data_IF_867131087781
#
_entry.id   IF_867131087781
#
_cell.length_a   1.000
_cell.length_b   1.000
_cell.length_c   1.000
_cell.angle_alpha   90.00
_cell.angle_beta   90.00
_cell.angle_gamma   90.00
#
_symmetry.space_group_name_H-M   'P 1'
#
loop_
_entity.id
_entity.type
_entity.pdbx_description
1 polymer ?
#
# COMPACT_ATOMS: atom_id res chain seq x y z
N UNK A 1 2.55 15.84 -3.59
CA UNK A 1 1.79 15.17 -4.87
C UNK A 1 1.03 14.17 -4.17
N UNK A 2 0.04 13.46 -5.12
CA UNK A 2 -0.80 12.23 -4.87
C UNK A 2 -0.38 11.51 -5.01
N UNK A 3 -1.21 9.93 -3.88
CA UNK A 3 -0.51 8.92 -4.13
C UNK A 3 -0.83 8.38 -5.92
N UNK A 4 -2.36 8.80 -6.38
CA UNK A 4 -3.00 8.81 -7.74
C UNK A 4 -1.93 9.45 -8.76
N UNK A 5 -1.78 10.22 -8.52
CA UNK A 5 -0.52 11.03 -9.59
C UNK A 5 0.78 10.04 -9.64
N UNK A 6 1.69 9.60 -8.88
CA UNK A 6 2.27 8.60 -8.88
C UNK A 6 2.06 7.22 -9.61
N UNK A 7 0.79 6.73 -9.54
CA UNK A 7 0.37 5.32 -10.23
C UNK A 7 0.40 6.09 -11.25
N UNK A 8 -0.48 7.34 -11.59
CA UNK A 8 -1.13 7.59 -13.17
C UNK A 8 0.90 7.10 -14.15
N UNK A 9 1.77 8.20 -13.68
CA UNK A 9 3.12 8.70 -13.69
C UNK A 9 3.96 7.21 -14.29
N UNK A 10 3.71 6.21 -13.04
CA UNK A 10 4.54 4.58 -13.22
C UNK A 10 3.65 3.67 -14.20
N UNK A 11 2.17 3.94 -14.36
CA UNK A 11 1.91 3.85 -15.14
C UNK A 11 1.83 3.92 -16.94
N UNK A 12 2.00 4.67 -16.96
CA UNK A 12 2.67 5.57 -18.30
C UNK A 12 3.66 5.61 -18.67
N UNK A 13 4.87 5.07 -17.81
CA UNK A 13 6.39 5.05 -18.17
C UNK A 13 6.29 3.62 -19.04
N UNK A 14 5.78 2.60 -18.02
CA UNK A 14 5.51 1.31 -18.82
C UNK A 14 4.47 1.28 -19.92
N UNK A 15 4.04 2.27 -20.69
CA UNK A 15 3.36 2.60 -21.87
C UNK A 15 1.85 1.72 -21.69
N UNK A 16 1.31 1.88 -20.37
CA UNK A 16 -0.16 0.83 -20.20
C UNK A 16 -1.33 2.19 -19.83
N UNK A 17 -1.67 1.49 -21.04
CA UNK A 17 -3.50 2.59 -21.03
C UNK A 17 -4.07 2.19 -19.55
N UNK A 18 -4.63 3.18 -19.18
CA UNK A 18 -5.63 3.05 -18.06
C UNK A 18 -6.37 1.95 -17.44
N UNK A 19 -6.97 1.50 -19.12
CA UNK A 19 -7.86 0.50 -19.47
C UNK A 19 -7.33 -1.03 -19.25
N UNK A 20 -6.12 -1.31 -20.03
CA UNK A 20 -5.06 -2.52 -19.57
C UNK A 20 -4.73 -2.26 -17.79
N UNK A 21 -4.30 -1.43 -17.48
CA UNK A 21 -4.24 -1.47 -16.02
C UNK A 21 -5.45 -1.44 -15.14
N UNK A 22 -6.61 -1.43 -15.43
CA UNK A 22 -7.68 -1.67 -14.64
C UNK A 22 -7.92 -2.98 -14.87
N UNK A 23 -7.65 -3.50 -16.33
CA UNK A 23 -7.91 -5.47 -16.68
C UNK A 23 -7.31 -5.98 -15.81
N UNK A 24 -5.84 -5.45 -15.81
CA UNK A 24 -5.06 -6.51 -15.36
C UNK A 24 -4.69 -6.27 -13.53
N UNK A 25 -5.53 -5.45 -13.21
CA UNK A 25 -5.70 -5.02 -11.40
C UNK A 25 -7.07 -5.52 -10.99
N UNK A 26 -8.08 -5.97 -12.13
CA UNK A 26 -9.18 -6.31 -12.40
C UNK A 26 -10.25 -5.72 -11.44
N UNK A 27 -9.83 -4.50 -11.58
CA UNK A 27 -11.14 -3.38 -11.13
C UNK A 27 -12.00 -2.93 -12.64
N UNK A 28 -12.50 -1.83 -11.88
CA UNK A 28 -13.37 -1.09 -13.24
C UNK A 28 -13.07 0.02 -13.71
N UNK A 29 -13.16 0.39 -14.60
CA UNK A 29 -12.50 1.51 -15.25
C UNK A 29 -12.93 2.76 -14.31
N UNK A 30 -14.18 3.18 -14.02
CA UNK A 30 -14.40 3.18 -12.51
C UNK A 30 -13.58 3.61 -11.63
N UNK A 31 -13.41 2.76 -11.00
CA UNK A 31 -12.86 2.41 -9.62
C UNK A 31 -10.89 2.69 -9.92
N UNK A 32 -10.62 2.29 -11.02
CA UNK A 32 -9.41 2.59 -11.46
C UNK A 32 -9.43 4.32 -11.38
N UNK A 33 -9.76 4.90 -12.39
CA UNK A 33 -9.90 6.52 -12.54
C UNK A 33 -9.92 7.20 -11.26
N UNK A 34 -10.79 6.69 -10.16
CA UNK A 34 -10.89 7.07 -9.14
C UNK A 34 -9.49 6.88 -8.05
N UNK A 35 -8.79 6.26 -7.98
CA UNK A 35 -7.47 5.40 -7.47
C UNK A 35 -6.59 6.39 -8.21
N UNK A 36 -6.50 6.38 -9.71
CA UNK A 36 -5.49 7.70 -9.96
C UNK A 36 -6.00 9.09 -9.77
N UNK A 37 -7.30 9.45 -9.79
CA UNK A 37 -7.53 10.77 -9.11
C UNK A 37 -6.81 11.06 -7.52
N UNK A 38 -6.57 10.28 -7.22
CA UNK A 38 -6.19 10.44 -5.44
C UNK A 38 -8.03 10.59 -4.61
N UNK A 39 -8.73 9.56 -5.23
CA UNK A 39 -10.34 9.56 -5.13
C UNK A 39 -10.63 8.58 -4.35
N UNK A 40 -9.85 7.05 -4.11
CA UNK A 40 -9.69 6.24 -3.13
C UNK A 40 -9.26 6.05 -2.17
N UNK A 41 -9.29 4.91 -1.25
CA UNK A 41 -9.16 4.92 0.09
C UNK A 41 -7.49 4.20 -0.05
N UNK A 42 -6.45 4.26 -1.42
CA UNK A 42 -5.45 3.87 -1.40
C UNK A 42 -4.39 5.27 -1.15
N UNK A 43 -5.10 6.41 -1.14
CA UNK A 43 -4.54 7.50 -1.10
C UNK A 43 -4.25 7.62 0.76
N UNK A 44 -5.60 7.42 1.20
CA UNK A 44 -4.94 7.25 3.14
C UNK A 44 -4.07 5.69 3.30
N UNK A 45 -4.30 4.62 2.71
CA UNK A 45 -4.21 3.36 3.40
C UNK A 45 -2.57 2.78 2.16
N UNK A 46 -2.05 3.38 1.24
CA UNK A 46 -0.84 3.54 0.89
C UNK A 46 0.19 3.91 2.16
N UNK A 47 0.56 5.48 2.36
CA UNK A 47 1.07 5.69 2.88
C UNK A 47 1.01 5.00 4.66
N UNK A 48 0.22 4.74 4.90
CA UNK A 48 0.12 4.15 5.84
C UNK A 48 0.52 2.77 6.33
N UNK A 49 0.60 2.20 4.93
CA UNK A 49 1.21 0.56 4.89
C UNK A 49 2.84 0.71 4.55
N UNK A 50 3.32 1.74 4.16
CA UNK A 50 4.70 2.39 4.10
C UNK A 50 5.08 2.49 5.51
N UNK A 51 4.49 3.28 6.18
CA UNK A 51 4.97 4.06 7.48
C UNK A 51 4.90 2.44 8.82
N UNK A 52 3.66 1.39 8.49
CA UNK A 52 4.11 0.03 8.88
C UNK A 52 5.29 -0.33 8.55
N UNK A 53 5.31 -0.45 7.34
CA UNK A 53 6.96 -1.29 7.37
C UNK A 53 8.03 -0.88 7.59
N UNK A 54 8.21 0.38 7.87
CA UNK A 54 9.18 1.57 8.21
C UNK A 54 9.21 0.78 9.61
N UNK A 55 8.32 1.12 10.30
CA UNK A 55 8.15 1.34 11.69
C UNK A 55 8.29 -0.54 12.08
N UNK A 56 7.97 -1.21 11.61
CA UNK A 56 8.59 -2.77 11.76
C UNK A 56 9.28 -3.58 11.00
N UNK A 57 10.46 -2.25 10.27
CA UNK A 57 11.11 -3.05 9.84
C UNK A 57 11.27 -4.60 8.90
N UNK A 58 10.38 -3.92 8.33
CA UNK A 58 9.79 -5.53 7.02
C UNK A 58 9.50 -5.16 5.77
N UNK A 59 9.75 -5.56 5.01
CA UNK A 59 9.49 -5.21 3.58
C UNK A 59 7.96 -5.36 3.18
N UNK A 60 7.43 -4.05 2.49
CA UNK A 60 5.96 -3.76 2.81
C UNK A 60 5.41 -5.48 2.21
N UNK A 61 6.08 -5.78 0.80
CA UNK A 61 5.59 -6.87 0.32
C UNK A 61 5.26 -7.90 1.23
N UNK A 62 5.59 -8.80 2.33
CA UNK A 62 6.02 -9.42 3.69
C UNK A 62 4.53 -8.79 4.50
N UNK A 63 4.16 -7.53 4.59
CA UNK A 63 2.95 -7.25 5.28
C UNK A 63 1.82 -7.84 4.97
N UNK A 64 1.96 -7.98 3.43
CA UNK A 64 0.95 -8.68 2.22
C UNK A 64 0.82 -10.12 2.29
N UNK A 65 2.03 -10.86 2.03
CA UNK A 65 2.01 -12.02 1.80
C UNK A 65 2.94 -12.68 2.79
N UNK A 66 2.90 -13.62 2.76
CA UNK A 66 4.52 -14.29 3.49
C UNK A 66 5.29 -14.67 2.04
N UNK A 67 5.14 -14.90 1.04
CA UNK A 67 6.10 -15.10 0.22
C UNK A 67 6.36 -13.52 -0.89
N UNK A 68 5.38 -12.69 -0.45
CA UNK A 68 5.82 -11.29 -1.09
C UNK A 68 5.07 -11.07 -2.66
N UNK A 69 3.59 -12.04 -2.76
CA UNK A 69 3.59 -12.00 -4.01
C UNK A 69 2.03 -11.92 -3.98
N UNK A 70 1.34 -10.69 -4.74
CA UNK A 70 0.12 -10.26 -4.89
C UNK A 70 -0.92 -11.58 -5.01
N UNK A 71 -0.60 -12.20 -5.53
CA UNK A 71 -1.16 -13.39 -5.86
C UNK A 71 -1.54 -14.51 -4.73
N UNK A 72 -0.82 -14.35 -3.59
CA UNK A 72 -1.00 -15.45 -2.35
C UNK A 72 -1.74 -14.37 -1.62
N UNK A 73 -2.03 -13.49 -1.52
CA UNK A 73 -3.15 -12.40 -0.61
C UNK A 73 -4.21 -13.27 -0.59
N UNK A 74 -4.27 -13.14 0.78
CA UNK A 74 -5.78 -13.56 1.15
C UNK A 74 -6.54 -12.54 2.20
N UNK A 75 -7.85 -12.59 2.05
CA UNK A 75 -9.02 -11.71 3.26
C UNK A 75 -8.04 -12.00 5.12
N UNK A 76 -7.99 -10.91 5.19
CA UNK A 76 -7.27 -10.96 7.15
C UNK A 76 -5.86 -11.31 7.15
N UNK A 77 -5.67 -11.54 6.07
CA UNK A 77 -3.70 -12.36 6.24
C UNK A 77 -2.96 -11.04 6.26
N UNK A 78 -3.49 -9.62 5.95
CA UNK A 78 -2.61 -8.47 6.17
C UNK A 78 -2.38 -7.99 7.86
N UNK A 79 -3.56 -7.93 8.24
CA UNK A 79 -3.51 -7.75 9.37
C UNK A 79 -2.87 -8.55 10.46
N UNK A 80 -3.04 -10.30 9.98
CA UNK A 80 -2.43 -11.40 10.55
C UNK A 80 -0.64 -11.02 10.85
N UNK A 81 -0.37 -10.90 9.49
CA UNK A 81 1.17 -10.71 9.38
C UNK A 81 1.48 -8.93 9.91
N UNK A 82 0.90 -8.27 9.64
CA UNK A 82 1.27 -7.22 10.67
C UNK A 82 1.31 -7.38 12.08
N UNK A 83 0.54 -7.79 12.82
CA UNK A 83 0.21 -8.24 14.21
C UNK A 83 1.47 -8.82 14.65
N UNK A 84 1.90 -10.19 13.17
CA UNK A 84 3.08 -11.23 13.78
C UNK A 84 4.29 -10.29 13.57
N UNK A 85 4.36 -9.81 13.03
CA UNK A 85 5.80 -8.64 12.76
C UNK A 85 6.27 -7.65 13.34
N UNK A 86 4.91 -7.08 14.10
CA UNK A 86 5.03 -6.04 15.67
C UNK A 86 5.31 -6.83 16.53
N UNK A 87 4.67 -7.43 16.85
CA UNK A 87 5.29 -9.12 18.17
C UNK A 87 6.74 -9.27 18.21
N UNK A 88 6.89 -9.60 16.79
CA UNK A 88 8.65 -10.26 16.58
C UNK A 88 9.49 -9.15 16.85
N UNK A 89 9.24 -8.18 16.88
CA UNK A 89 9.60 -6.30 17.03
C UNK A 89 9.78 -6.29 17.99
N UNK A 90 8.75 -6.71 19.47
CA UNK A 90 8.95 -6.65 20.59
C UNK A 90 8.03 -5.24 20.45
N UNK A 91 7.31 -4.71 19.77
CA UNK A 91 6.23 -3.31 19.54
C UNK A 91 4.85 -3.70 20.32
N UNK A 92 4.33 -2.74 21.07
CA UNK A 92 3.24 -2.79 21.64
C UNK A 92 2.09 -2.06 20.15
N UNK A 93 0.99 -2.47 20.58
CA UNK A 93 -0.40 -1.75 19.54
C UNK A 93 -0.17 -0.25 19.60
N UNK A 94 0.54 0.43 20.71
CA UNK A 94 0.20 2.25 21.37
C UNK A 94 1.32 2.46 20.61
N UNK A 95 2.35 1.99 20.36
CA UNK A 95 3.87 2.37 19.85
C UNK A 95 3.62 2.26 18.27
N UNK A 96 2.95 1.43 17.78
CA UNK A 96 3.03 1.98 16.23
C UNK A 96 1.83 2.47 15.74
N UNK A 97 0.97 2.33 16.86
CA UNK A 97 -0.74 3.62 16.70
C UNK A 97 0.56 5.05 16.52
N UNK A 98 1.00 5.45 17.35
CA UNK A 98 1.69 6.71 17.82
C UNK A 98 2.71 6.86 16.24
N UNK A 99 3.37 5.90 16.10
CA UNK A 99 3.93 6.18 14.66
C UNK A 99 3.07 5.85 13.43
N UNK A 100 2.11 5.90 13.03
CA UNK A 100 1.29 6.01 12.37
C UNK A 100 0.34 7.69 12.27
N UNK A 101 0.38 7.70 13.57
CA UNK A 101 -0.46 9.26 13.77
C UNK A 101 -1.98 9.22 13.97
N UNK A 102 -2.04 7.37 14.39
CA UNK A 102 -3.84 7.52 14.49
C UNK A 102 -4.22 6.92 16.30
N UNK A 103 -5.34 6.50 15.95
CA UNK A 103 -5.82 6.16 17.56
C UNK A 103 -5.10 4.89 17.56
N UNK A 104 -4.97 3.94 18.60
CA UNK A 104 -4.68 2.98 18.99
C UNK A 104 -5.92 1.67 18.44
N UNK A 105 -7.44 2.36 18.75
CA UNK A 105 -8.57 1.38 17.83
C UNK A 105 -8.38 1.44 16.80
N UNK A 106 -8.25 2.65 16.02
CA UNK A 106 -8.05 2.26 14.81
C UNK A 106 -6.70 1.17 14.40
N UNK A 107 -5.40 1.03 14.26
CA UNK A 107 -4.38 0.37 14.54
C UNK A 107 -5.33 -1.42 14.60
N UNK A 108 -5.65 -1.38 15.80
CA UNK A 108 -6.52 -2.36 16.38
C UNK A 108 -7.10 -3.25 14.80
N UNK A 109 -8.00 -2.17 14.35
CA UNK A 109 -8.76 -2.66 13.14
C UNK A 109 -7.60 -3.00 12.22
N UNK A 110 -6.60 -2.66 12.32
CA UNK A 110 -5.72 -3.22 11.03
C UNK A 110 -5.58 -4.65 11.09
N UNK A 111 -4.71 -4.45 12.36
CA UNK A 111 -4.48 -6.23 12.73
C UNK A 111 -5.85 -6.96 13.02
N UNK A 112 -6.91 -6.89 13.46
CA UNK A 112 -8.15 -7.40 13.04
C UNK A 112 -8.37 -7.73 11.82
N UNK A 113 -7.82 -7.10 10.72
CA UNK A 113 -8.28 -7.55 9.05
C UNK A 113 -9.50 -6.55 8.98
N UNK A 114 -9.82 -5.68 9.37
CA UNK A 114 -11.02 -5.12 9.48
C UNK A 114 -10.88 -3.41 8.60
N UNK A 115 -9.85 -3.31 8.56
CA UNK A 115 -9.10 -1.64 7.42
C UNK A 115 -9.42 -1.96 6.23
N UNK A 116 -9.68 -1.00 5.42
CA UNK A 116 -9.49 -1.24 3.62
C UNK A 116 -8.11 -1.63 3.72
N UNK A 117 -7.46 -1.19 4.45
CA UNK A 117 -5.67 -1.99 3.51
C UNK A 117 -5.97 -3.81 3.20
N UNK A 118 -6.89 -3.97 3.95
CA UNK A 118 -7.07 -5.50 3.36
C UNK A 118 -7.32 -5.73 2.21
N UNK A 119 -7.96 -4.59 1.56
CA UNK A 119 -8.28 -4.75 -0.02
C UNK A 119 -7.05 -4.09 -0.54
N UNK A 120 -6.56 -2.61 -0.19
CA UNK A 120 -5.90 -1.64 -0.72
C UNK A 120 -4.03 -2.05 -0.77
N UNK A 121 -4.22 -2.79 0.02
CA UNK A 121 -2.39 -3.32 0.55
C UNK A 121 -2.32 -4.42 -1.11
N UNK A 122 -2.95 -5.47 -1.30
CA UNK A 122 -3.03 -6.34 -2.59
C UNK A 122 -2.83 -5.57 -3.64
N UNK A 123 -3.88 -4.82 -3.92
CA UNK A 123 -3.94 -4.24 -4.96
C UNK A 123 -3.01 -3.13 -4.89
N UNK A 124 -2.55 -2.83 -4.38
CA UNK A 124 -1.11 -1.79 -4.36
C UNK A 124 0.05 -2.73 -4.91
N UNK A 125 0.22 -4.05 -4.25
CA UNK A 125 1.73 -4.61 -4.65
C UNK A 125 1.42 -5.53 -5.94
N UNK A 126 -0.51 -5.55 -6.41
CA UNK A 126 -0.52 -6.20 -7.66
C UNK A 126 -0.25 -5.18 -8.57
N UNK A 127 -0.39 -4.06 -8.71
CA UNK A 127 -0.13 -2.54 -9.71
C UNK A 127 1.75 -2.40 -9.28
N UNK A 128 2.45 -2.78 -8.74
CA UNK A 128 3.47 -2.77 -8.46
C UNK A 128 4.66 -3.43 -9.32
N UNK A 129 3.30 -5.27 -9.07
CA UNK A 129 3.77 -6.05 -9.67
C UNK A 129 3.76 -6.30 -11.06
N UNK A 130 2.87 -5.28 -11.45
CA UNK A 130 2.44 -5.13 -13.15
C UNK A 130 3.56 -4.39 -13.87
N UNK A 131 3.84 -3.13 -13.06
CA UNK A 131 4.75 -2.34 -13.21
C UNK A 131 6.53 -2.65 -13.12
N UNK A 132 6.86 -4.13 -12.49
CA UNK A 132 8.03 -4.57 -12.32
C UNK A 132 8.89 -3.45 -11.24
N UNK A 133 8.21 -3.24 -10.29
CA UNK A 133 9.33 -2.79 -9.19
C UNK A 133 8.74 -2.74 -7.94
N UNK A 134 9.73 -2.82 -6.51
CA UNK A 134 9.49 -3.24 -5.28
C UNK A 134 7.99 -2.35 -4.42
N UNK A 135 6.64 -2.60 -4.35
CA UNK A 135 5.88 -1.75 -3.89
C UNK A 135 6.13 -0.90 -3.24
N UNK A 136 7.19 -0.85 -2.06
CA UNK A 136 7.72 0.55 -1.36
C UNK A 136 8.08 1.78 -2.21
N UNK A 137 8.50 1.77 -3.22
CA UNK A 137 8.97 2.50 -4.45
C UNK A 137 7.67 3.27 -5.00
N UNK A 138 6.26 3.08 -4.49
CA UNK A 138 4.92 3.72 -4.88
C UNK A 138 4.59 5.14 -3.90
N UNK A 139 5.71 4.68 -3.02
CA UNK A 139 5.00 5.77 -1.83
C UNK A 139 6.80 6.22 -1.13
N UNK A 140 7.62 5.73 -1.76
CA UNK A 140 9.03 6.89 -1.77
C UNK A 140 9.53 6.51 -2.98
N UNK A 141 8.82 7.09 -3.77
CA UNK A 141 9.61 7.41 -5.56
C UNK A 141 11.01 8.12 -5.36
N UNK A 142 11.77 7.55 -5.74
CA UNK A 142 13.13 7.93 -5.96
C UNK A 142 14.02 8.37 -4.36
N UNK A 143 13.47 7.59 -3.21
CA UNK A 143 13.40 7.34 -2.23
C UNK A 143 13.29 8.60 -1.05
N UNK A 144 11.93 9.15 -1.28
CA UNK A 144 12.07 10.45 -0.73
C UNK A 144 10.28 9.79 -0.55
N UNK A 145 9.23 10.34 0.82
CA UNK A 145 8.10 10.60 0.59
C UNK A 145 7.04 11.21 -0.36
N UNK A 146 6.52 10.38 -1.11
CA UNK A 146 6.22 11.15 -2.29
C UNK A 146 5.20 12.21 -1.94
N UNK A 147 4.78 13.10 -0.71
CA UNK A 147 3.64 13.97 -0.32
C UNK A 147 5.49 14.82 -0.04
N UNK A 148 6.21 14.90 -0.16
CA UNK A 148 7.50 15.88 0.12
C UNK A 148 7.68 15.99 -1.51
N UNK A 149 7.22 15.47 -2.55
CA UNK A 149 7.96 15.88 -3.93
C UNK A 149 6.61 16.60 -4.88
N UNK A 150 7.26 17.94 -4.99
CA UNK A 150 6.28 19.06 -5.46
C UNK A 150 6.03 18.36 -7.66
N UNK A 151 7.14 17.79 -8.26
CA UNK A 151 6.98 17.05 -8.73
C UNK A 151 7.67 15.96 -9.28
N UNK A 152 7.24 14.99 -10.19
CA UNK A 152 7.98 13.32 -9.99
C UNK A 152 8.28 12.81 -11.56
N UNK A 153 9.57 13.16 -12.24
CA UNK A 153 9.97 13.01 -13.62
C UNK A 153 9.31 11.54 -13.89
#
# INVERSE_FOLDING_TARGET
>A
MKLGDVLRKEREKVGLSAAEMAAKLELTPEEYSQMEAGASAAETWGPHLAQIAITLETPTSRLLADSGRAADCRPGQAGILIAKHRERRGKSPEEVAEALGIAVEEYRKIEAGESPLERMGPLLLRFAEVIEQPVFNLFYPCGLPFQELDDYP
#
